data_IF_597192662148
#
_entry.id   IF_597192662148
#
_cell.length_a   1.000
_cell.length_b   1.000
_cell.length_c   1.000
_cell.angle_alpha   90.00
_cell.angle_beta   90.00
_cell.angle_gamma   90.00
#
_symmetry.space_group_name_H-M   'P 1'
#
loop_
_entity.id
_entity.type
_entity.pdbx_description
1 polymer ?
#
# COMPACT_ATOMS: atom_id res chain seq x y z
N UNK A 1 -0.84 16.55 -6.53
CA UNK A 1 -2.00 15.36 -7.35
C UNK A 1 -3.02 16.18 -6.46
N UNK A 2 -4.10 16.38 -7.09
CA UNK A 2 -5.09 17.11 -6.34
C UNK A 2 -5.86 16.23 -5.09
N UNK A 3 -6.07 16.97 -3.53
CA UNK A 3 -7.25 16.42 -2.89
C UNK A 3 -8.54 16.19 -3.49
N UNK A 4 -8.95 15.35 -2.84
CA UNK A 4 -10.70 14.84 -3.66
C UNK A 4 -11.21 14.26 -2.65
N UNK A 5 -12.87 15.21 -2.51
CA UNK A 5 -13.78 14.46 -1.17
C UNK A 5 -14.56 13.69 -1.96
N UNK A 6 -14.61 12.56 -2.10
CA UNK A 6 -15.61 11.50 -2.30
C UNK A 6 -16.68 11.31 -1.70
N UNK A 7 -17.65 11.77 -1.46
CA UNK A 7 -19.15 11.09 -0.92
C UNK A 7 -19.57 9.30 -1.52
N UNK A 8 -20.41 8.72 0.21
CA UNK A 8 -21.05 7.39 -0.15
C UNK A 8 -22.10 7.68 -0.42
N UNK A 9 -23.12 6.71 -0.42
CA UNK A 9 -24.42 6.55 -0.58
C UNK A 9 -24.97 7.55 0.67
N UNK A 10 -24.42 7.52 1.79
CA UNK A 10 -25.35 8.07 3.25
C UNK A 10 -24.81 9.74 3.06
N UNK A 11 -24.10 10.12 2.09
CA UNK A 11 -23.46 11.54 2.18
C UNK A 11 -22.46 11.52 2.68
N UNK A 12 -21.81 10.95 3.53
CA UNK A 12 -20.25 10.91 4.24
C UNK A 12 -19.01 11.01 3.28
N UNK A 13 -18.27 12.15 3.27
CA UNK A 13 -17.12 12.26 2.46
C UNK A 13 -16.19 11.50 3.04
N UNK A 14 -15.23 11.06 2.00
CA UNK A 14 -13.58 10.52 2.23
C UNK A 14 -12.88 11.56 1.84
N UNK A 15 -12.09 12.01 2.43
CA UNK A 15 -10.35 12.54 1.60
C UNK A 15 -9.61 11.83 1.22
N UNK A 16 -9.06 12.08 0.13
CA UNK A 16 -8.20 10.71 -0.79
C UNK A 16 -7.48 11.80 -1.47
N UNK A 17 -6.15 11.12 -2.23
CA UNK A 17 -5.67 11.87 -3.80
C UNK A 17 -6.28 11.19 -4.77
N UNK A 18 -6.05 11.88 -5.96
CA UNK A 18 -6.78 11.07 -7.02
C UNK A 18 -5.50 11.12 -8.09
N UNK A 19 -4.99 9.75 -8.59
CA UNK A 19 -3.73 9.73 -9.48
C UNK A 19 -4.15 8.61 -10.36
N UNK A 20 -3.90 8.78 -11.80
CA UNK A 20 -3.52 8.03 -12.95
C UNK A 20 -5.57 7.15 -12.62
N UNK A 21 -6.78 8.05 -12.97
CA UNK A 21 -8.03 7.60 -12.29
C UNK A 21 -7.97 6.89 -11.37
N UNK A 22 -7.58 6.66 -10.03
CA UNK A 22 -7.53 5.73 -9.00
C UNK A 22 -7.26 6.83 -7.56
N UNK A 23 -8.09 6.47 -6.92
CA UNK A 23 -7.61 6.95 -5.40
C UNK A 23 -6.95 6.44 -4.77
N UNK A 24 -5.76 7.20 -3.52
CA UNK A 24 -4.95 6.82 -2.88
C UNK A 24 -4.95 7.48 -1.71
N UNK A 25 -4.21 7.06 -0.87
CA UNK A 25 -4.01 7.64 0.74
C UNK A 25 -3.89 9.08 0.57
N UNK A 26 -4.70 9.93 1.47
CA UNK A 26 -3.83 11.81 1.79
C UNK A 26 -2.37 11.69 1.82
N UNK A 27 -1.90 10.46 2.83
CA UNK A 27 -0.95 10.28 2.74
C UNK A 27 0.74 10.34 1.89
N UNK A 28 0.03 9.48 1.43
CA UNK A 28 1.13 9.33 0.02
C UNK A 28 1.69 10.86 -0.63
N UNK A 29 3.24 10.74 -0.83
CA UNK A 29 4.01 11.86 -1.14
C UNK A 29 3.97 11.69 -2.81
N UNK A 30 3.69 12.99 -2.89
CA UNK A 30 3.52 13.13 -4.55
C UNK A 30 4.96 13.02 -5.65
N UNK A 31 5.93 13.71 -4.64
CA UNK A 31 7.44 12.91 -5.31
C UNK A 31 7.37 11.64 -5.85
N UNK A 32 7.52 10.65 -4.64
CA UNK A 32 7.53 9.63 -4.51
C UNK A 32 6.57 8.46 -5.85
N UNK A 33 5.37 9.27 -5.91
CA UNK A 33 4.56 8.50 -6.59
C UNK A 33 4.36 9.03 -7.95
N UNK A 34 5.11 10.46 -8.50
CA UNK A 34 5.40 10.67 -9.59
C UNK A 34 6.82 9.73 -9.93
N UNK A 35 7.65 9.80 -9.66
CA UNK A 35 8.89 9.25 -9.75
C UNK A 35 8.86 7.45 -9.83
N UNK A 36 7.70 6.66 -9.40
CA UNK A 36 7.81 5.60 -8.82
C UNK A 36 8.10 4.59 -10.13
N UNK A 37 7.40 4.93 -11.39
CA UNK A 37 7.87 4.30 -12.58
C UNK A 37 9.86 4.13 -12.85
N UNK A 38 10.39 5.36 -12.13
CA UNK A 38 11.69 5.69 -12.53
C UNK A 38 12.76 5.11 -11.53
N UNK A 39 12.02 4.56 -10.08
CA UNK A 39 12.33 3.99 -8.76
C UNK A 39 13.28 2.96 -9.58
N UNK A 40 15.04 3.13 -8.69
CA UNK A 40 16.39 2.19 -9.13
C UNK A 40 16.12 0.98 -8.17
N UNK A 41 16.00 -0.17 -8.60
CA UNK A 41 15.37 -1.38 -8.16
C UNK A 41 17.00 -2.04 -8.53
N UNK A 42 17.51 -2.77 -7.07
CA UNK A 42 18.62 -3.55 -6.84
C UNK A 42 18.22 -4.88 -7.19
N UNK A 43 19.13 -5.61 -7.77
CA UNK A 43 18.51 -7.14 -8.07
C UNK A 43 18.69 -8.23 -6.96
N UNK A 44 19.05 -7.70 -5.98
CA UNK A 44 18.71 -8.32 -4.73
C UNK A 44 17.44 -7.76 -3.51
N UNK A 45 17.09 -6.60 -4.16
CA UNK A 45 15.76 -6.23 -3.08
C UNK A 45 14.86 -7.33 -3.33
N UNK A 46 13.95 -7.28 -1.86
CA UNK A 46 12.48 -7.78 -1.73
C UNK A 46 11.65 -6.74 -1.62
N UNK A 47 10.92 -6.89 -2.49
CA UNK A 47 9.60 -6.14 -2.58
C UNK A 47 8.33 -7.01 -2.05
N UNK A 48 8.32 -6.15 -0.63
CA UNK A 48 6.53 -6.83 0.04
C UNK A 48 5.79 -5.87 -0.96
N UNK A 49 4.47 -6.50 -1.68
CA UNK A 49 4.03 -6.30 -2.23
C UNK A 49 2.42 -6.74 -1.56
N UNK A 50 1.25 -5.63 -1.23
CA UNK A 50 0.34 -6.49 -0.72
C UNK A 50 -1.27 -5.21 -1.22
N UNK A 51 -2.63 -5.95 -1.55
CA UNK A 51 -3.39 -4.89 -1.21
C UNK A 51 -3.50 -4.47 0.64
N UNK A 52 -3.91 -2.92 0.70
CA UNK A 52 -3.70 -2.30 2.00
C UNK A 52 -4.81 -3.50 3.22
N UNK A 53 -4.43 -3.10 3.84
CA UNK A 53 -5.08 -4.19 5.49
C UNK A 53 -4.94 -5.57 4.68
N UNK A 54 -4.21 -5.95 4.29
CA UNK A 54 -3.74 -7.78 3.71
C UNK A 54 -3.09 -8.03 4.89
N UNK A 55 -2.51 -7.85 5.66
CA UNK A 55 -1.45 -7.98 6.75
C UNK A 55 0.06 -7.81 6.53
N UNK A 56 0.38 -6.77 5.41
CA UNK A 56 1.57 -5.91 5.03
C UNK A 56 2.40 -6.00 6.73
N UNK A 57 1.93 -5.53 7.49
CA UNK A 57 2.45 -5.48 9.03
C UNK A 57 3.15 -6.61 9.46
N UNK A 58 2.64 -7.61 9.47
CA UNK A 58 2.89 -9.01 10.09
C UNK A 58 3.94 -9.67 8.89
N UNK A 59 4.07 -9.94 8.19
CA UNK A 59 4.61 -10.08 6.58
C UNK A 59 6.07 -9.20 6.60
N UNK A 60 6.09 -7.68 6.66
CA UNK A 60 7.33 -6.76 6.80
C UNK A 60 8.04 -7.73 8.53
N UNK A 61 7.65 -8.14 9.64
CA UNK A 61 8.71 -8.11 10.33
C UNK A 61 8.78 -9.81 10.37
N UNK A 62 8.07 -10.79 9.76
CA UNK A 62 8.50 -11.98 9.16
C UNK A 62 9.85 -11.83 8.49
N UNK A 63 9.91 -11.12 7.31
CA UNK A 63 10.75 -10.69 6.56
C UNK A 63 12.06 -10.04 7.24
N UNK A 64 11.56 -9.00 8.31
CA UNK A 64 12.91 -8.39 8.59
C UNK A 64 13.57 -9.48 9.78
N UNK A 65 13.03 -10.14 10.31
CA UNK A 65 13.43 -10.97 11.28
C UNK A 65 14.33 -12.42 10.31
N UNK A 66 13.89 -12.75 9.27
CA UNK A 66 14.23 -13.81 8.08
C UNK A 66 15.60 -13.26 7.95
N UNK A 67 15.87 -12.14 7.33
CA UNK A 67 16.59 -10.94 6.49
C UNK A 67 18.20 -11.04 8.19
N UNK A 68 17.55 -10.77 9.10
CA UNK A 68 18.41 -10.13 10.29
C UNK A 68 19.05 -11.26 11.08
N UNK A 69 18.52 -11.94 10.60
CA UNK A 69 18.89 -13.83 11.52
C UNK A 69 18.46 -13.77 13.08
N UNK A 70 19.24 -15.14 13.73
CA UNK A 70 18.87 -15.44 15.02
C UNK A 70 19.48 -14.44 16.12
N UNK A 71 20.45 -13.86 15.55
CA UNK A 71 21.18 -12.60 16.64
C UNK A 71 20.43 -11.57 16.48
N UNK A 72 19.02 -11.31 15.75
CA UNK A 72 18.61 -9.87 15.81
C UNK A 72 18.02 -9.54 17.20
N UNK A 73 17.63 -10.67 18.37
CA UNK A 73 17.64 -9.86 19.56
C UNK A 73 17.87 -9.03 20.06
N UNK A 74 16.96 -7.48 20.55
CA UNK A 74 17.53 -6.45 20.84
C UNK A 74 17.80 -5.80 19.59
N UNK A 75 17.54 -5.96 18.51
CA UNK A 75 17.55 -5.00 17.40
C UNK A 75 16.26 -3.95 17.68
N UNK A 76 16.33 -2.66 16.87
CA UNK A 76 15.50 -1.58 17.19
C UNK A 76 13.90 -1.82 15.97
N UNK A 77 13.22 -1.89 16.87
CA UNK A 77 11.86 -2.55 15.82
C UNK A 77 12.00 -0.98 14.33
N UNK A 78 11.51 -1.64 13.15
CA UNK A 78 11.96 -0.61 12.31
C UNK A 78 10.47 -0.59 11.79
N UNK A 79 9.76 0.86 11.04
CA UNK A 79 8.36 1.13 11.07
C UNK A 79 8.70 0.68 9.88
N UNK A 80 7.62 -0.01 9.04
CA UNK A 80 7.43 -0.71 7.87
C UNK A 80 7.02 0.52 7.29
N UNK A 81 6.54 2.00 7.56
CA UNK A 81 6.43 2.66 6.77
C UNK A 81 6.95 3.84 6.47
N UNK A 82 8.61 3.98 7.18
CA UNK A 82 9.82 4.20 6.63
C UNK A 82 10.32 3.81 5.29
N UNK A 83 9.82 2.25 5.22
CA UNK A 83 10.06 1.52 3.47
C UNK A 83 8.60 1.53 2.96
N UNK A 84 8.23 2.45 2.62
CA UNK A 84 6.59 2.50 2.21
C UNK A 84 6.75 3.00 0.84
N UNK A 85 7.25 2.82 -0.66
CA UNK A 85 7.48 3.70 -1.72
C UNK A 85 7.17 4.28 -2.08
N UNK A 86 5.58 4.44 -1.79
CA UNK A 86 4.63 5.48 -2.32
C UNK A 86 4.55 6.67 -0.75
N UNK A 87 5.36 6.85 0.25
CA UNK A 87 5.29 7.52 1.57
C UNK A 87 6.75 8.57 1.18
N UNK A 88 7.59 8.11 1.01
CA UNK A 88 8.98 8.63 0.93
C UNK A 88 9.57 8.49 -0.38
N UNK A 89 10.39 9.65 -0.98
CA UNK A 89 11.26 9.93 -2.04
C UNK A 89 12.26 8.88 -1.73
N UNK A 90 12.50 8.27 -3.07
CA UNK A 90 14.02 7.62 -3.23
C UNK A 90 14.80 8.18 -2.14
N UNK A 91 15.68 9.11 -2.15
CA UNK A 91 16.72 9.55 -1.34
C UNK A 91 17.22 8.57 -0.17
N UNK A 92 15.88 8.76 0.74
CA UNK A 92 15.45 7.72 2.03
C UNK A 92 15.65 6.25 1.94
N UNK A 93 15.99 5.97 0.46
CA UNK A 93 16.57 4.39 0.85
C UNK A 93 17.72 4.24 -0.24
N UNK A 94 18.31 5.57 -0.48
CA UNK A 94 19.47 5.52 -1.61
C UNK A 94 20.83 4.68 -0.84
N UNK A 95 20.72 4.90 0.47
CA UNK A 95 21.79 4.83 1.11
C UNK A 95 22.10 3.37 2.13
N UNK A 96 20.13 2.82 1.69
CA UNK A 96 20.12 1.84 3.24
C UNK A 96 20.98 0.51 2.37
N UNK A 97 21.71 -0.64 2.91
CA UNK A 97 22.45 -1.45 3.02
C UNK A 97 21.84 -2.68 2.18
N UNK A 98 21.99 -3.05 1.76
CA UNK A 98 21.23 -4.71 0.35
C UNK A 98 21.38 -5.97 1.54
N UNK A 99 20.72 -6.97 1.40
CA UNK A 99 18.98 -6.40 0.29
C UNK A 99 18.14 -5.31 1.43
N UNK A 100 17.57 -4.59 0.53
CA UNK A 100 16.40 -3.75 0.99
C UNK A 100 15.58 -4.70 0.98
N UNK A 101 14.52 -4.50 2.08
CA UNK A 101 13.11 -4.96 2.14
C UNK A 101 12.37 -3.71 1.40
N UNK A 102 11.93 -3.40 0.45
CA UNK A 102 11.40 -2.29 0.32
C UNK A 102 8.88 -2.94 0.33
N UNK A 103 8.40 -1.92 0.89
CA UNK A 103 7.16 -2.23 0.41
C UNK A 103 5.83 -1.36 -0.14
N UNK A 104 4.92 -1.94 -0.82
CA UNK A 104 4.07 -0.93 -1.47
C UNK A 104 3.00 -1.37 -1.38
N UNK A 105 1.92 -0.89 -1.66
CA UNK A 105 0.48 -1.45 -2.32
C UNK A 105 -0.04 -1.13 -3.32
N UNK A 106 1.28 -0.58 -4.38
CA UNK A 106 0.78 -0.32 -6.08
C UNK A 106 0.32 -1.39 -6.97
N UNK A 107 -0.88 -1.11 -7.52
CA UNK A 107 -0.74 -2.59 -8.77
C UNK A 107 0.18 -2.65 -9.95
N UNK A 108 0.26 -3.71 -9.75
CA UNK A 108 1.39 -4.34 -11.06
C UNK A 108 1.81 -2.79 -12.09
N UNK A 109 0.60 -2.45 -13.00
CA UNK A 109 1.33 -1.11 -13.86
C UNK A 109 1.44 -0.06 -13.16
N UNK A 110 1.95 -0.22 -11.85
CA UNK A 110 2.00 0.76 -10.86
C UNK A 110 3.62 0.88 -10.38
N UNK A 111 4.12 -0.71 -10.70
CA UNK A 111 5.41 -0.68 -10.14
C UNK A 111 6.21 0.08 -10.80
N UNK A 112 7.64 0.26 -10.33
CA UNK A 112 8.57 0.19 -10.90
C UNK A 112 9.23 -0.37 -12.16
N UNK A 113 9.42 0.26 -12.92
CA UNK A 113 10.02 -0.73 -14.69
C UNK A 113 11.26 -1.49 -14.43
N UNK A 114 11.94 -1.31 -14.01
CA UNK A 114 12.88 -1.96 -13.23
C UNK A 114 12.58 -3.45 -12.66
N UNK A 115 11.46 -3.28 -12.00
CA UNK A 115 10.70 -4.47 -11.35
C UNK A 115 11.07 -5.77 -12.54
N UNK A 116 10.51 -5.83 -13.97
CA UNK A 116 10.80 -6.64 -14.76
C UNK A 116 12.19 -6.94 -15.53
N UNK A 117 13.23 -6.02 -15.06
CA UNK A 117 14.56 -6.02 -15.98
C UNK A 117 15.44 -6.61 -14.88
N UNK A 118 15.47 -6.29 -13.98
CA UNK A 118 16.02 -6.90 -12.41
C UNK A 118 15.30 -7.87 -11.80
N UNK A 119 14.11 -8.04 -11.80
CA UNK A 119 13.56 -9.33 -11.30
C UNK A 119 13.62 -9.91 -10.06
N UNK A 120 13.77 -8.47 -9.20
CA UNK A 120 13.92 -8.84 -7.39
C UNK A 120 12.97 -10.01 -6.89
N UNK A 121 13.71 -10.28 -5.73
CA UNK A 121 12.18 -11.23 -5.22
C UNK A 121 10.97 -10.20 -4.68
N UNK A 122 10.09 -10.83 -5.04
CA UNK A 122 8.56 -10.38 -4.59
C UNK A 122 7.81 -11.28 -3.49
N UNK A 123 7.03 -10.80 -2.40
CA UNK A 123 6.59 -11.56 -1.80
C UNK A 123 5.37 -10.64 -1.86
N UNK A 124 3.88 -11.25 -2.52
CA UNK A 124 2.75 -10.68 -2.61
C UNK A 124 1.58 -11.49 -1.37
N UNK A 125 1.22 -10.54 -0.89
CA UNK A 125 0.25 -10.83 -0.12
C UNK A 125 -1.17 -10.64 -0.21
N UNK A 126 -2.07 -11.74 0.11
CA UNK A 126 -3.76 -11.20 -0.05
C UNK A 126 -4.09 -11.81 1.03
N UNK A 127 -5.57 -11.38 1.37
CA UNK A 127 -6.46 -11.57 2.59
C UNK A 127 -7.83 -11.60 2.06
N UNK A 128 -8.53 -12.27 2.34
CA UNK A 128 -9.84 -12.38 2.12
C UNK A 128 -10.62 -11.02 2.32
N UNK A 129 -11.20 -10.60 1.20
CA UNK A 129 -11.83 -9.56 0.63
C UNK A 129 -12.81 -8.78 1.92
N UNK A 130 -13.61 -9.54 2.26
CA UNK A 130 -14.65 -9.22 3.77
C UNK A 130 -14.11 -9.07 4.53
N UNK A 131 -12.88 -9.93 5.06
CA UNK A 131 -11.76 -9.14 6.31
C UNK A 131 -11.01 -7.77 6.05
N UNK A 132 -10.70 -7.76 4.88
CA UNK A 132 -10.21 -6.85 3.84
C UNK A 132 -11.30 -5.05 4.38
N UNK A 133 -11.96 -5.27 3.80
CA UNK A 133 -13.29 -4.65 3.98
C UNK A 133 -13.33 -4.00 5.61
N UNK A 134 -13.72 -4.89 6.58
CA UNK A 134 -13.65 -4.40 7.89
C UNK A 134 -12.25 -3.84 8.11
N UNK A 135 -11.38 -4.26 8.04
CA UNK A 135 -9.83 -3.79 8.56
C UNK A 135 -9.91 -2.14 7.95
N UNK A 136 -10.22 -1.83 7.17
CA UNK A 136 -10.12 -0.68 6.17
C UNK A 136 -10.89 0.01 6.30
N UNK A 137 -12.05 -0.36 6.88
CA UNK A 137 -13.34 0.58 7.36
C UNK A 137 -12.69 1.45 8.36
N UNK A 138 -12.37 0.59 9.68
CA UNK A 138 -11.43 1.05 10.80
C UNK A 138 -10.31 1.53 10.55
N UNK A 139 -9.58 1.56 9.60
CA UNK A 139 -8.47 2.16 9.00
C UNK A 139 -9.11 3.62 8.68
N UNK A 140 -9.90 3.88 7.81
CA UNK A 140 -10.27 4.97 7.34
C UNK A 140 -10.67 5.82 8.44
N UNK A 141 -11.52 5.36 9.65
CA UNK A 141 -12.54 6.35 10.41
C UNK A 141 -11.16 6.69 11.46
N UNK A 142 -10.31 5.50 11.49
CA UNK A 142 -9.21 5.58 12.91
C UNK A 142 -7.79 6.59 11.88
N UNK A 143 -7.92 7.57 11.02
CA UNK A 143 -6.54 7.90 10.70
C UNK A 143 -7.41 9.09 10.48
N UNK A 144 -6.68 10.36 10.68
CA UNK A 144 -7.63 12.05 10.54
C UNK A 144 -7.42 12.26 9.29
N UNK A 145 -6.77 12.00 8.67
CA UNK A 145 -6.49 12.82 7.10
C UNK A 145 -7.42 12.34 6.13
N UNK A 146 -8.46 10.93 6.10
CA UNK A 146 -9.18 10.63 5.52
C UNK A 146 -10.74 11.44 5.64
N UNK A 147 -10.59 12.11 6.90
CA UNK A 147 -11.21 12.67 7.52
C UNK A 147 -13.19 11.97 7.30
N UNK A 148 -12.88 10.59 7.30
CA UNK A 148 -14.38 9.67 7.25
C UNK A 148 -14.78 9.68 8.61
N UNK A 149 -16.13 9.83 8.37
CA UNK A 149 -17.34 9.47 9.68
C UNK A 149 -18.18 8.62 9.60
N UNK A 150 -18.94 7.92 7.87
CA UNK A 150 -19.75 7.05 7.73
C UNK A 150 -19.76 5.84 8.71
N UNK A 151 -20.89 5.16 7.98
CA UNK A 151 -21.05 3.87 9.31
C UNK A 151 -20.56 2.63 8.21
N UNK A 152 -20.81 1.10 8.30
CA UNK A 152 -19.86 0.48 8.02
C UNK A 152 -20.93 -0.43 6.73
N UNK A 153 -22.13 -0.01 6.56
CA UNK A 153 -23.08 -0.46 5.67
C UNK A 153 -22.85 0.77 4.52
N UNK A 154 -22.48 1.77 4.60
CA UNK A 154 -22.51 3.11 3.74
C UNK A 154 -21.12 2.64 2.76
N UNK A 155 -20.33 2.46 3.93
CA UNK A 155 -18.39 2.14 3.58
C UNK A 155 -18.64 1.02 2.74
N UNK A 156 -19.39 -0.03 3.08
CA UNK A 156 -19.05 -1.14 2.63
C UNK A 156 -19.51 -0.86 0.63
N UNK A 157 -20.74 -0.41 0.74
CA UNK A 157 -21.36 -0.36 -0.76
C UNK A 157 -20.11 0.70 -1.56
N UNK A 158 -20.10 1.69 -0.91
CA UNK A 158 -18.37 2.48 -1.46
C UNK A 158 -17.25 1.95 -1.82
N UNK A 159 -16.90 0.73 -0.38
CA UNK A 159 -16.38 -0.20 -0.80
C UNK A 159 -15.68 -0.91 -2.45
N UNK A 160 -17.13 -1.74 -2.38
CA UNK A 160 -17.22 -2.93 -3.27
C UNK A 160 -17.70 -1.82 -4.78
N UNK A 161 -18.05 -0.67 -4.66
CA UNK A 161 -18.45 0.10 -6.31
C UNK A 161 -16.85 0.26 -7.10
N UNK A 162 -15.89 0.08 -6.30
CA UNK A 162 -14.35 0.42 -6.35
C UNK A 162 -14.21 2.00 -6.41
N UNK A 163 -15.15 3.03 -5.73
CA UNK A 163 -14.87 4.42 -5.59
C UNK A 163 -13.44 4.29 -3.97
N UNK A 164 -13.81 3.28 -3.25
CA UNK A 164 -13.01 2.66 -2.98
C UNK A 164 -11.20 1.54 -4.04
N UNK A 165 -11.05 2.36 -5.61
CA UNK A 165 -9.92 1.68 -6.48
C UNK A 165 -9.00 2.85 -5.53
N UNK A 166 -8.49 2.18 -4.61
CA UNK A 166 -6.90 2.26 -4.08
C UNK A 166 -6.44 2.13 -4.98
N UNK A 167 -4.90 3.11 -5.10
CA UNK A 167 -3.69 2.81 -5.69
C UNK A 167 -3.38 1.22 -5.87
N UNK A 168 -4.40 0.47 -5.26
CA UNK A 168 -3.89 -1.36 -4.85
C UNK A 168 -4.62 -1.84 -5.07
N UNK A 169 -4.14 -3.20 -5.49
CA UNK A 169 -4.74 -4.22 -6.54
C UNK A 169 -6.32 -4.49 -6.11
N UNK A 170 -6.68 -4.10 -7.41
CA UNK A 170 -8.35 -4.19 -7.50
C UNK A 170 -8.01 -5.96 -8.13
N UNK A 171 -8.26 -7.12 -7.28
CA UNK A 171 -8.51 -8.30 -7.77
C UNK A 171 -10.29 -8.97 -8.10
N UNK A 172 -10.84 -7.63 -7.83
CA UNK A 172 -12.11 -7.24 -8.02
C UNK A 172 -12.57 -7.85 -9.92
N UNK A 173 -11.45 -7.42 -10.26
CA UNK A 173 -11.99 -7.27 -11.92
C UNK A 173 -11.13 -8.91 -12.37
N UNK A 174 -10.76 -9.81 -11.22
CA UNK A 174 -10.00 -10.85 -12.08
C UNK A 174 -10.29 -11.83 -11.39
N UNK A 175 -11.31 -12.08 -10.83
CA UNK A 175 -12.36 -13.36 -10.63
C UNK A 175 -14.25 -12.80 -11.51
N UNK A 176 -14.29 -13.64 -11.87
CA UNK A 176 -15.84 -13.84 -12.78
C UNK A 176 -16.47 -14.54 -11.56
N UNK A 177 -17.18 -14.37 -11.16
CA UNK A 177 -18.25 -14.09 -10.12
C UNK A 177 -19.19 -16.02 -10.38
N UNK A 178 -18.27 -16.59 -9.15
CA UNK A 178 -18.92 -17.53 -9.17
C UNK A 178 -20.38 -17.96 -8.92
#
# INVERSE_FOLDING_TARGET
MPFVKVADEGGHTMTLISYKGRYGSPQFNEEALLNMDDFPLRADDILLCSYSKSGCHWIWEILRLLISGPDCAGQEKIDKESYMMEWRPYDQYSSLPSPRILNNHMTFDMQPKDLLVKKPKVVFVYRNFKDVAVSFYHHHCGIHEYEYSGDFGSYLKRWASGQSRSLTLSLCNYFPTF
#
